data_IF_789466251388
#
_entry.id   IF_789466251388
#
_cell.length_a   1.000
_cell.length_b   1.000
_cell.length_c   1.000
_cell.angle_alpha   90.00
_cell.angle_beta   90.00
_cell.angle_gamma   90.00
#
_symmetry.space_group_name_H-M   'P 1'
#
loop_
_entity.id
_entity.type
_entity.pdbx_description
1 polymer ?
#
# COMPACT_ATOMS: atom_id res chain seq x y z
N UNK A 1 -7.47 -15.18 -18.05
CA UNK A 1 -7.24 -14.27 -18.73
C UNK A 1 -7.93 -13.16 -17.44
N UNK A 2 -6.63 -12.61 -17.13
CA UNK A 2 -7.35 -11.14 -16.35
C UNK A 2 -7.28 -10.06 -17.00
N UNK A 3 -8.56 -9.85 -17.25
CA UNK A 3 -9.65 -8.97 -18.09
C UNK A 3 -10.10 -7.63 -17.34
N UNK A 4 -9.75 -6.75 -17.42
CA UNK A 4 -10.65 -5.56 -16.23
C UNK A 4 -11.08 -4.38 -17.44
N UNK A 5 -12.39 -4.20 -17.58
CA UNK A 5 -12.74 -2.71 -17.90
C UNK A 5 -11.83 -1.52 -18.15
N UNK A 6 -11.34 -1.08 -19.28
CA UNK A 6 -11.32 0.23 -19.35
C UNK A 6 -10.82 1.32 -18.07
N UNK A 7 -12.84 1.31 -18.08
CA UNK A 7 -13.05 2.57 -16.60
C UNK A 7 -12.42 1.64 -15.44
N UNK A 8 -12.68 0.58 -15.17
CA UNK A 8 -12.14 -0.06 -13.50
C UNK A 8 -10.56 0.14 -14.12
N UNK A 9 -9.69 0.10 -14.54
CA UNK A 9 -8.29 0.08 -15.30
C UNK A 9 -7.76 2.08 -14.43
N UNK A 10 -8.46 2.64 -15.38
CA UNK A 10 -8.81 3.95 -15.02
C UNK A 10 -8.54 4.61 -13.60
N UNK A 11 -9.65 4.11 -13.20
CA UNK A 11 -9.86 4.36 -11.34
C UNK A 11 -8.47 3.30 -11.10
N UNK A 12 -8.50 2.33 -11.20
CA UNK A 12 -7.06 1.96 -10.41
C UNK A 12 -6.05 2.62 -10.67
N UNK A 13 -5.46 2.94 -11.52
CA UNK A 13 -4.32 3.51 -12.06
C UNK A 13 -4.35 5.35 -11.52
N UNK A 14 -5.77 5.89 -11.59
CA UNK A 14 -5.67 7.16 -10.50
C UNK A 14 -5.21 7.17 -9.18
N UNK A 15 -5.85 5.73 -8.90
CA UNK A 15 -5.69 5.47 -6.93
C UNK A 15 -4.08 5.08 -7.07
N UNK A 16 -3.46 4.53 -7.88
CA UNK A 16 -1.91 4.61 -7.89
C UNK A 16 -1.66 5.65 -8.05
N UNK A 17 -1.64 6.54 -8.55
CA UNK A 17 -0.58 7.98 -9.03
C UNK A 17 -1.01 8.66 -7.67
N UNK A 18 -1.87 8.37 -7.29
CA UNK A 18 -1.89 9.41 -5.86
C UNK A 18 -0.97 8.42 -4.39
N UNK A 19 -1.04 7.13 -4.41
CA UNK A 19 -0.48 6.38 -3.66
C UNK A 19 0.41 6.68 -2.88
N UNK A 20 1.44 7.16 -3.07
CA UNK A 20 2.45 7.88 -2.16
C UNK A 20 2.45 8.79 -1.12
N UNK A 21 1.68 9.59 -1.86
CA UNK A 21 0.92 11.10 -1.41
C UNK A 21 0.01 10.34 0.09
N UNK A 22 -0.96 9.85 -0.38
CA UNK A 22 -1.96 9.25 0.95
C UNK A 22 -1.42 8.66 1.79
N UNK A 23 -0.76 7.79 1.41
CA UNK A 23 0.60 6.80 2.09
C UNK A 23 1.21 7.16 3.12
N UNK A 24 1.90 8.56 2.98
CA UNK A 24 2.44 9.55 3.32
C UNK A 24 2.02 10.48 4.70
N UNK A 25 0.60 11.07 3.78
CA UNK A 25 -0.39 11.87 4.91
C UNK A 25 -0.99 10.98 6.08
N UNK A 26 -1.20 9.75 5.64
CA UNK A 26 -1.84 8.69 6.68
C UNK A 26 -0.92 8.71 7.63
N UNK A 27 0.20 7.68 7.10
CA UNK A 27 1.15 7.88 8.37
C UNK A 27 1.79 9.21 9.37
N UNK A 28 1.69 10.07 8.85
CA UNK A 28 2.16 11.05 9.50
C UNK A 28 0.77 11.78 10.65
N UNK A 29 -0.64 11.20 10.12
CA UNK A 29 -1.74 11.60 11.17
C UNK A 29 -1.52 10.43 11.98
N UNK A 30 -1.39 9.21 11.57
CA UNK A 30 -1.32 8.10 12.54
C UNK A 30 -0.08 7.98 13.49
N UNK A 31 1.01 8.55 13.18
CA UNK A 31 1.95 9.53 13.95
C UNK A 31 2.09 10.53 15.03
N UNK A 32 1.21 11.58 14.45
CA UNK A 32 0.32 12.46 15.29
C UNK A 32 -0.27 12.00 16.05
N UNK A 33 -1.12 11.30 16.29
CA UNK A 33 -2.34 10.10 17.05
C UNK A 33 -1.23 9.75 17.94
N UNK A 34 -0.66 8.72 17.65
CA UNK A 34 0.30 8.24 18.48
C UNK A 34 0.92 9.70 19.68
N UNK A 35 1.87 10.59 19.20
CA UNK A 35 2.27 11.43 19.92
C UNK A 35 1.50 12.46 20.43
N UNK A 36 0.52 12.43 20.32
CA UNK A 36 -0.62 12.88 20.98
C UNK A 36 -0.81 12.39 22.19
N UNK A 37 -1.37 11.19 22.18
CA UNK A 37 -1.51 10.23 23.12
C UNK A 37 -0.62 9.80 24.12
N UNK A 38 0.39 10.86 24.42
CA UNK A 38 1.29 10.10 25.90
C UNK A 38 0.58 11.05 26.84
N UNK A 39 -0.36 10.13 27.75
CA UNK A 39 0.26 9.79 29.45
C UNK A 39 1.18 9.77 29.94
N UNK A 40 1.80 10.15 30.59
CA UNK A 40 2.75 10.05 31.77
C UNK A 40 1.80 9.75 32.44
N UNK A 41 1.03 8.56 33.12
CA UNK A 41 0.46 8.14 34.43
C UNK A 41 1.97 7.27 35.37
N UNK A 42 2.51 8.03 36.00
CA UNK A 42 3.44 7.33 37.06
C UNK A 42 2.40 6.30 38.09
N UNK A 43 2.20 4.87 37.95
CA UNK A 43 1.79 4.31 38.68
C UNK A 43 2.60 4.02 39.97
N UNK A 44 2.05 3.74 41.37
CA UNK A 44 2.95 3.43 42.73
C UNK A 44 4.02 2.39 42.21
N UNK A 45 4.31 1.55 41.66
CA UNK A 45 5.14 0.48 41.36
C UNK A 45 5.75 0.59 40.10
N UNK A 46 6.10 2.01 39.48
CA UNK A 46 7.35 2.49 39.05
C UNK A 46 7.23 1.56 37.26
N UNK A 47 6.51 1.03 36.71
CA UNK A 47 6.18 0.88 35.98
C UNK A 47 5.71 1.12 34.80
N UNK A 48 5.88 2.07 33.68
CA UNK A 48 5.82 3.05 33.06
C UNK A 48 4.80 2.11 32.03
N UNK A 49 3.26 1.53 32.35
CA UNK A 49 2.19 1.12 31.17
C UNK A 49 2.06 2.31 30.35
N UNK A 50 2.74 2.27 28.97
CA UNK A 50 1.88 2.61 27.82
C UNK A 50 0.30 2.44 27.42
N UNK A 51 -0.44 3.28 27.90
CA UNK A 51 -1.73 2.93 27.65
C UNK A 51 -2.52 4.12 26.71
N UNK A 52 -2.46 3.71 25.61
CA UNK A 52 -2.82 4.90 24.90
C UNK A 52 -4.79 5.15 25.59
N UNK A 53 -4.16 6.87 26.07
CA UNK A 53 -5.78 7.15 26.41
C UNK A 53 -7.17 6.17 25.31
N UNK A 54 -8.36 6.15 25.96
CA UNK A 54 -9.54 5.49 25.19
C UNK A 54 -10.06 6.72 23.83
N UNK A 55 -9.87 7.72 24.08
CA UNK A 55 -10.03 8.59 22.76
C UNK A 55 -8.23 8.44 21.63
N UNK A 56 -7.23 7.92 21.87
CA UNK A 56 -6.43 7.86 21.25
C UNK A 56 -6.59 6.87 20.09
N UNK A 57 -7.00 5.74 20.97
CA UNK A 57 -7.61 4.25 20.57
C UNK A 57 -8.65 4.46 19.11
N UNK A 58 -9.57 5.31 19.79
CA UNK A 58 -11.20 5.52 19.11
C UNK A 58 -10.44 6.59 17.63
N UNK A 59 -9.27 7.21 17.88
CA UNK A 59 -9.08 7.99 17.09
C UNK A 59 -8.01 7.26 15.89
N UNK A 60 -7.51 6.03 16.47
CA UNK A 60 -6.81 5.63 15.26
C UNK A 60 -7.59 4.19 14.71
N UNK A 61 -8.87 3.63 15.45
CA UNK A 61 -9.78 3.17 14.76
C UNK A 61 -10.40 3.64 13.94
N UNK A 62 -10.90 4.99 14.28
CA UNK A 62 -11.55 5.93 13.01
C UNK A 62 -10.61 6.35 11.62
N UNK A 63 -9.50 6.43 11.87
CA UNK A 63 -8.50 6.79 10.80
C UNK A 63 -8.11 5.50 9.95
N UNK A 64 -8.41 4.80 10.58
CA UNK A 64 -8.42 3.17 10.10
C UNK A 64 -9.35 2.42 9.08
N UNK A 65 -11.11 3.15 9.50
CA UNK A 65 -11.72 3.13 8.96
C UNK A 65 -12.08 3.94 7.74
N UNK A 66 -11.43 4.70 7.97
CA UNK A 66 -11.19 6.19 6.48
C UNK A 66 -11.49 4.88 4.58
N UNK A 67 -12.36 5.55 3.91
CA UNK A 67 -11.93 5.05 2.56
C UNK A 67 -10.51 4.92 2.06
N UNK A 68 -9.62 5.85 2.83
CA UNK A 68 -8.57 6.29 2.27
C UNK A 68 -7.59 5.27 2.78
N UNK A 69 -7.45 4.81 4.08
CA UNK A 69 -7.00 3.60 4.56
C UNK A 69 -7.28 2.24 3.93
N UNK A 70 -7.97 2.55 3.50
CA UNK A 70 -8.97 0.85 2.69
C UNK A 70 -7.96 1.03 1.01
N UNK A 71 -8.02 1.92 0.96
CA UNK A 71 -7.23 2.22 -0.48
C UNK A 71 -5.58 1.90 -0.81
N UNK A 72 -5.22 2.23 0.13
CA UNK A 72 -4.04 2.55 0.85
C UNK A 72 -3.59 0.56 0.79
N UNK A 73 -4.51 0.08 1.83
CA UNK A 73 -4.73 -1.24 1.91
C UNK A 73 -4.50 -2.09 0.98
N UNK A 74 -5.43 -1.75 0.24
CA UNK A 74 -5.69 -2.96 -1.48
C UNK A 74 -4.71 -2.97 -2.00
N UNK A 75 -3.93 -1.72 -2.39
CA UNK A 75 -2.84 -1.51 -2.69
C UNK A 75 -1.50 -2.17 -2.35
N UNK A 76 -1.28 -2.62 -0.64
CA UNK A 76 -0.03 -2.98 0.12
C UNK A 76 -0.90 -4.94 -0.46
N UNK A 77 -1.93 -5.36 -0.02
CA UNK A 77 -2.33 -6.56 -0.06
C UNK A 77 -2.04 -6.89 -1.46
N UNK A 78 -2.59 -6.31 -2.64
CA UNK A 78 -1.96 -6.35 -4.11
C UNK A 78 -0.82 -6.59 -4.37
N UNK A 79 -0.12 -5.75 -3.64
CA UNK A 79 1.51 -6.09 -3.43
C UNK A 79 2.24 -7.37 -3.39
N UNK A 80 1.70 -7.17 -1.82
CA UNK A 80 2.10 -8.96 -1.52
C UNK A 80 1.34 -9.94 -2.22
N UNK A 81 0.10 -10.20 -2.76
CA UNK A 81 -0.41 -11.05 -3.59
C UNK A 81 0.77 -11.66 -4.89
N UNK A 82 0.80 -9.92 -5.52
CA UNK A 82 1.64 -10.60 -6.79
C UNK A 82 2.92 -11.52 -6.24
N UNK A 83 3.74 -11.19 -5.12
CA UNK A 83 5.18 -11.33 -5.36
C UNK A 83 5.09 -12.64 -4.31
N UNK A 84 4.00 -13.67 -4.17
CA UNK A 84 4.16 -14.52 -2.82
C UNK A 84 4.61 -15.77 -3.38
N UNK A 85 4.42 -15.42 -4.82
CA UNK A 85 5.47 -17.22 -5.55
C UNK A 85 6.53 -16.88 -5.54
N UNK A 86 7.36 -15.94 -5.21
CA UNK A 86 8.82 -15.26 -5.29
C UNK A 86 9.63 -15.19 -3.54
N UNK A 87 10.27 -16.26 -3.50
CA UNK A 87 11.04 -17.04 -1.93
C UNK A 87 11.93 -14.89 -1.56
N UNK A 88 12.89 -14.32 -2.69
CA UNK A 88 13.24 -13.76 -2.10
C UNK A 88 12.49 -11.99 -2.01
N UNK A 89 12.47 -11.75 -0.74
CA UNK A 89 11.78 -10.34 0.12
C UNK A 89 12.34 -9.27 -1.19
N UNK A 90 13.78 -9.05 -1.26
CA UNK A 90 14.07 -8.13 -1.85
C UNK A 90 13.90 -8.03 -3.38
N UNK A 91 13.73 -9.32 -3.97
CA UNK A 91 12.81 -9.53 -5.60
C UNK A 91 11.77 -9.36 -5.54
N UNK A 92 10.89 -9.28 -4.45
CA UNK A 92 9.10 -9.33 -4.35
C UNK A 92 9.09 -7.42 -4.27
N UNK A 93 9.99 -6.98 -3.17
CA UNK A 93 9.41 -5.63 -2.95
C UNK A 93 10.47 -4.88 -4.35
N UNK A 94 11.80 -5.46 -4.72
CA UNK A 94 11.76 -4.34 -6.31
C UNK A 94 10.75 -4.79 -7.94
N UNK A 95 9.89 -6.13 -7.76
CA UNK A 95 8.90 -5.97 -8.47
C UNK A 95 7.67 -5.00 -7.97
N UNK A 96 6.81 -5.01 -6.92
CA UNK A 96 5.89 -4.55 -6.48
C UNK A 96 6.66 -2.88 -6.83
N UNK A 97 7.61 -2.42 -6.27
CA UNK A 97 8.38 -0.82 -6.75
C UNK A 97 8.33 -0.27 -8.23
N UNK A 98 8.42 -1.38 -9.18
CA UNK A 98 8.90 -1.14 -10.61
C UNK A 98 6.81 -1.61 -11.08
N UNK A 99 6.33 -2.23 -10.91
CA UNK A 99 4.66 -2.43 -11.12
C UNK A 99 4.21 -0.97 -10.54
N UNK A 100 4.35 -0.23 -9.85
CA UNK A 100 3.94 0.99 -8.94
C UNK A 100 4.18 2.16 -10.12
N UNK A 101 5.73 1.96 -10.61
CA UNK A 101 6.56 3.07 -11.21
C UNK A 101 5.77 2.91 -12.45
N UNK A 102 5.35 1.90 -13.08
CA UNK A 102 4.55 1.78 -14.41
C UNK A 102 3.81 2.16 -14.42
N UNK A 103 2.95 1.65 -13.23
CA UNK A 103 1.01 2.24 -12.89
C UNK A 103 1.74 3.50 -13.06
N UNK A 104 2.39 4.28 -12.41
CA UNK A 104 2.00 6.20 -12.23
C UNK A 104 2.46 6.71 -13.86
N UNK A 105 3.42 5.98 -14.30
CA UNK A 105 3.68 6.36 -15.78
C UNK A 105 4.39 5.42 -16.24
N UNK A 106 3.77 4.90 -17.40
CA UNK A 106 4.35 3.50 -18.07
C UNK A 106 5.52 3.89 -19.47
N UNK A 107 4.78 5.26 -19.47
CA UNK A 107 6.25 5.90 -20.64
C UNK A 107 7.44 6.54 -19.67
N UNK A 108 7.39 6.96 -18.67
CA UNK A 108 8.74 7.57 -18.29
C UNK A 108 9.49 5.66 -17.13
N UNK A 109 8.39 5.20 -17.20
CA UNK A 109 9.02 4.09 -16.26
C UNK A 109 8.31 2.58 -16.93
N UNK A 110 9.21 2.54 -18.34
CA UNK A 110 8.71 1.28 -19.25
C UNK A 110 9.75 0.24 -18.64
N UNK A 111 9.34 -1.26 -18.89
CA UNK A 111 10.17 -2.26 -18.16
C UNK A 111 11.71 -2.06 -18.22
N UNK A 112 11.99 -1.46 -19.71
CA UNK A 112 13.09 -1.70 -20.16
C UNK A 112 14.47 -0.43 -18.98
N UNK A 113 13.73 0.33 -18.29
CA UNK A 113 14.44 1.02 -17.27
C UNK A 113 14.21 0.50 -15.85
N UNK A 114 13.59 -0.56 -15.77
CA UNK A 114 13.59 -1.16 -14.58
C UNK A 114 14.43 -1.41 -14.13
N UNK A 115 15.09 -2.03 -14.72
CA UNK A 115 16.79 -2.98 -14.10
C UNK A 115 15.91 -4.58 -13.61
N UNK A 116 14.88 -4.73 -13.72
CA UNK A 116 14.63 -5.90 -13.34
C UNK A 116 15.28 -7.12 -14.16
N UNK A 117 16.43 -7.98 -13.70
CA UNK A 117 16.74 -8.61 -14.29
C UNK A 117 16.08 -10.53 -14.55
N UNK A 118 15.47 -10.31 -12.89
CA UNK A 118 14.84 -11.77 -12.68
C UNK A 118 13.74 -11.87 -13.25
N UNK A 119 12.94 -10.64 -14.17
CA UNK A 119 12.01 -11.15 -15.09
C UNK A 119 11.68 -10.97 -16.31
N UNK A 120 10.94 -11.71 -17.27
CA UNK A 120 10.94 -11.19 -18.56
C UNK A 120 10.33 -10.10 -18.99
N UNK A 121 9.94 -9.24 -19.71
CA UNK A 121 9.57 -8.44 -20.24
C UNK A 121 7.74 -8.98 -20.34
N UNK A 122 7.45 -9.42 -21.05
CA UNK A 122 6.25 -10.58 -20.49
C UNK A 122 5.98 -11.27 -19.62
N UNK A 123 6.94 -11.60 -18.72
CA UNK A 123 6.37 -12.11 -17.38
C UNK A 123 5.70 -10.63 -16.41
N UNK A 124 6.50 -9.70 -16.48
CA UNK A 124 6.33 -8.64 -15.95
C UNK A 124 4.74 -7.74 -16.30
N UNK A 125 4.76 -7.73 -17.23
CA UNK A 125 3.05 -7.11 -17.77
C UNK A 125 2.22 -8.19 -17.76
N UNK A 126 2.47 -9.74 -17.61
CA UNK A 126 1.65 -10.23 -17.18
C UNK A 126 1.51 -9.95 -15.79
N UNK A 127 2.30 -9.83 -14.91
CA UNK A 127 2.18 -9.31 -13.10
C UNK A 127 1.96 -8.67 -12.89
N UNK A 128 1.94 -7.50 -13.61
CA UNK A 128 1.11 -5.70 -13.25
C UNK A 128 -0.03 -6.12 -14.00
N UNK A 129 -0.98 -6.85 -15.00
CA UNK A 129 -2.35 -7.10 -15.23
C UNK A 129 -2.79 -7.65 -13.88
N UNK A 130 -2.38 -8.82 -13.52
CA UNK A 130 -2.29 -9.43 -12.56
C UNK A 130 -2.79 -8.55 -10.81
N UNK A 131 -1.78 -7.79 -10.85
CA UNK A 131 -1.64 -6.74 -9.98
C UNK A 131 -3.06 -5.89 -9.96
N UNK A 132 -3.26 -5.09 -11.08
CA UNK A 132 -4.44 -4.55 -11.08
C UNK A 132 -5.87 -5.11 -11.25
N UNK A 133 -5.87 -6.29 -11.28
CA UNK A 133 -6.71 -7.46 -11.11
C UNK A 133 -7.24 -7.36 -9.73
N UNK A 134 -6.37 -7.53 -9.18
CA UNK A 134 -6.61 -7.80 -7.34
C UNK A 134 -6.98 -6.70 -6.79
N UNK A 135 -6.06 -5.66 -7.69
CA UNK A 135 -6.51 -4.43 -6.78
C UNK A 135 -8.11 -3.88 -7.06
N UNK A 136 -8.49 -4.02 -8.29
CA UNK A 136 -10.16 -3.84 -8.24
C UNK A 136 -10.48 -4.93 -7.62
N UNK A 137 -10.43 -6.50 -7.67
CA UNK A 137 -10.89 -7.40 -6.56
C UNK A 137 -10.95 -6.32 -5.13
N UNK A 138 -9.70 -5.79 -4.49
CA UNK A 138 -9.54 -5.91 -3.06
C UNK A 138 -10.08 -4.25 -3.07
N UNK A 139 -10.62 -3.61 -3.82
CA UNK A 139 -11.79 -1.97 -3.86
C UNK A 139 -13.05 -2.42 -4.28
N UNK A 140 -13.66 -3.62 -4.50
CA UNK A 140 -14.69 -4.00 -4.75
C UNK A 140 -15.32 -3.32 -6.47
N UNK A 141 -14.71 -2.73 -6.81
CA UNK A 141 -14.68 -1.90 -8.47
C UNK A 141 -15.65 -2.92 -9.74
#
# INVERSE_FOLDING_TARGET
MYQLSKDRQQICLGILRGHERRKHEYKNTRQKLLHQCHCSGENSTGIHMYCLPQKGQEALLNLDAQPEARRIRAVETACQTIGEDIPDQEVRRRLCESILLNCKSGRDYPFELLNLTEFSRMDFYRRKHRFLYQLALNLEL
#
